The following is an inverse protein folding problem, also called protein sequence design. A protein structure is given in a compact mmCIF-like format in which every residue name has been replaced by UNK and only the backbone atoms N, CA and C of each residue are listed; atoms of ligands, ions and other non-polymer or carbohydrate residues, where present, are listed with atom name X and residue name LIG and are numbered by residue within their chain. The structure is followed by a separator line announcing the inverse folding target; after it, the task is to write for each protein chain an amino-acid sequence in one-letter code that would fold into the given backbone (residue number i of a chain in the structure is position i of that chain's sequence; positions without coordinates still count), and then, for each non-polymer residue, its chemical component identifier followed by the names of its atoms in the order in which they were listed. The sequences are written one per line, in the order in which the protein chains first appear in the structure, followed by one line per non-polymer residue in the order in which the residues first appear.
data_IF_516270477150
#
_entry.id   IF_516270477150
#
_cell.length_a   1.000
_cell.length_b   1.000
_cell.length_c   1.000
_cell.angle_alpha   90.00
_cell.angle_beta   90.00
_cell.angle_gamma   90.00
#
_symmetry.space_group_name_H-M   'P 1'
#
loop_
_entity.id
_entity.type
_entity.pdbx_description
1 polymer ?
#
# COMPACT_ATOMS: atom_id res chain seq x y z
N UNK A 1 -7.77 -33.08 -14.08
CA UNK A 1 -7.25 -33.96 -12.69
C UNK A 1 -5.72 -33.84 -12.47
N UNK A 2 -5.04 -33.99 -13.45
CA UNK A 2 -3.43 -34.14 -12.80
C UNK A 2 -3.25 -32.59 -12.59
N UNK A 3 -3.90 -31.39 -13.70
CA UNK A 3 -3.08 -30.43 -13.73
C UNK A 3 -3.38 -29.45 -11.96
N UNK A 4 -4.77 -30.24 -11.65
CA UNK A 4 -5.41 -29.25 -10.62
C UNK A 4 -4.95 -29.95 -9.47
N UNK A 5 -4.18 -31.24 -9.11
CA UNK A 5 -4.02 -31.61 -8.42
C UNK A 5 -2.16 -31.16 -7.82
N UNK A 6 -1.82 -30.65 -9.17
CA UNK A 6 -0.01 -29.75 -9.21
C UNK A 6 -1.05 -28.56 -8.47
N UNK A 7 -1.53 -27.96 -9.18
CA UNK A 7 -2.02 -26.67 -8.05
C UNK A 7 -2.16 -26.60 -7.02
N UNK A 8 -3.10 -27.67 -6.82
CA UNK A 8 -3.12 -28.00 -4.90
C UNK A 8 -2.00 -27.79 -4.37
N UNK A 9 -1.11 -29.15 -4.65
CA UNK A 9 0.23 -29.31 -4.20
C UNK A 9 1.11 -27.53 -3.85
N UNK A 10 1.07 -27.03 -5.26
CA UNK A 10 1.93 -25.84 -5.22
C UNK A 10 1.22 -24.71 -4.21
N UNK A 11 -0.04 -24.57 -4.45
CA UNK A 11 -0.52 -23.69 -2.97
C UNK A 11 -0.19 -24.19 -2.10
N UNK A 12 -0.53 -25.22 -1.17
CA UNK A 12 0.09 -25.80 0.06
C UNK A 12 1.39 -25.99 -0.04
N UNK A 13 2.29 -25.67 -1.04
CA UNK A 13 3.72 -25.47 -0.67
C UNK A 13 4.29 -24.20 -0.67
N UNK A 14 3.62 -23.21 -0.71
CA UNK A 14 3.52 -21.73 -0.92
C UNK A 14 3.20 -21.56 0.19
N UNK A 15 2.22 -21.83 0.92
CA UNK A 15 1.59 -21.60 1.80
C UNK A 15 2.50 -21.72 2.81
N UNK A 16 3.36 -22.97 2.86
CA UNK A 16 3.98 -23.53 4.44
C UNK A 16 5.65 -22.87 3.90
N UNK A 17 5.69 -22.17 2.32
CA UNK A 17 6.96 -21.31 3.10
C UNK A 17 7.09 -20.06 3.32
N UNK A 18 5.51 -19.41 2.68
CA UNK A 18 4.89 -18.34 3.57
C UNK A 18 4.77 -18.39 5.11
N UNK A 19 4.35 -19.29 5.62
CA UNK A 19 4.11 -19.66 6.98
C UNK A 19 5.75 -19.86 7.89
N UNK A 20 6.24 -20.54 7.03
CA UNK A 20 8.01 -20.67 7.84
C UNK A 20 8.14 -19.13 7.63
N UNK A 21 8.58 -18.38 6.75
CA UNK A 21 9.42 -16.89 6.46
C UNK A 21 8.43 -16.03 7.07
N UNK A 22 7.41 -16.44 7.68
CA UNK A 22 6.07 -15.02 8.30
C UNK A 22 5.99 -14.28 7.27
N UNK A 23 5.91 -13.80 6.06
CA UNK A 23 5.70 -13.17 4.70
C UNK A 23 4.25 -13.35 4.10
N UNK A 24 3.12 -12.64 4.35
CA UNK A 24 1.97 -12.56 3.63
C UNK A 24 2.29 -11.93 2.58
N UNK A 25 3.22 -11.49 2.53
CA UNK A 25 3.41 -10.97 1.06
C UNK A 25 3.62 -11.40 -0.01
N UNK A 26 5.23 -12.46 0.23
CA UNK A 26 5.14 -13.58 -1.17
C UNK A 26 4.14 -14.23 -1.18
N UNK A 27 3.04 -14.74 0.23
CA UNK A 27 2.36 -16.01 -0.11
C UNK A 27 1.17 -15.00 -1.46
N UNK A 28 0.68 -13.38 -1.28
CA UNK A 28 -0.38 -12.88 -2.57
C UNK A 28 0.68 -13.02 -3.71
N UNK A 29 1.71 -13.10 -3.34
CA UNK A 29 2.48 -13.08 -5.09
C UNK A 29 2.01 -14.27 -5.77
N UNK A 30 2.37 -15.01 -4.81
CA UNK A 30 2.57 -16.52 -5.42
C UNK A 30 0.87 -16.84 -5.64
N UNK A 31 0.03 -16.84 -5.00
CA UNK A 31 -1.05 -17.09 -4.95
C UNK A 31 -1.90 -16.07 -6.31
N UNK A 32 -1.27 -15.23 -6.79
CA UNK A 32 -1.75 -14.46 -7.87
C UNK A 32 -1.44 -15.00 -8.74
N UNK A 33 -0.20 -15.52 -9.03
CA UNK A 33 0.61 -16.32 -9.60
C UNK A 33 -0.41 -17.31 -10.16
N UNK A 34 -0.49 -18.69 -9.19
CA UNK A 34 -1.32 -19.44 -9.36
C UNK A 34 -3.35 -19.27 -9.80
N UNK A 35 -3.80 -18.13 -9.32
CA UNK A 35 -5.01 -17.36 -9.86
C UNK A 35 -5.28 -17.55 -11.15
N UNK A 36 -4.01 -17.03 -11.67
CA UNK A 36 -3.95 -16.60 -13.53
C UNK A 36 -4.09 -17.80 -14.59
N UNK A 37 -3.93 -19.05 -13.24
CA UNK A 37 -4.06 -20.40 -14.26
C UNK A 37 -5.30 -21.00 -14.04
N UNK A 38 -5.74 -20.61 -12.61
CA UNK A 38 -6.88 -21.32 -12.18
C UNK A 38 -8.12 -20.83 -11.43
N UNK A 39 -8.57 -19.66 -12.22
CA UNK A 39 -10.08 -18.78 -11.42
C UNK A 39 -10.47 -19.53 -10.48
N UNK A 40 -10.99 -21.03 -10.89
CA UNK A 40 -12.10 -21.30 -10.13
C UNK A 40 -12.10 -22.08 -9.28
N UNK A 41 -10.84 -22.36 -8.49
CA UNK A 41 -10.30 -23.20 -7.54
C UNK A 41 -10.53 -22.58 -6.03
N UNK A 42 -10.41 -21.53 -5.85
CA UNK A 42 -11.10 -20.37 -5.41
C UNK A 42 -12.22 -20.08 -4.59
N UNK A 43 -13.21 -20.34 -5.97
CA UNK A 43 -14.52 -20.05 -5.87
C UNK A 43 -15.35 -21.27 -5.37
N UNK A 44 -14.68 -22.28 -5.78
CA UNK A 44 -15.84 -23.43 -5.76
C UNK A 44 -16.10 -24.10 -4.54
N UNK A 45 -15.72 -23.38 -3.19
CA UNK A 45 -15.77 -23.35 -1.87
C UNK A 45 -16.30 -22.49 -0.87
N UNK A 46 -16.64 -21.47 -1.43
CA UNK A 46 -17.24 -20.38 -0.40
C UNK A 46 -18.60 -20.21 -0.52
N UNK A 47 -19.32 -21.54 -1.31
CA UNK A 47 -20.75 -21.21 -1.06
C UNK A 47 -21.53 -21.53 0.63
N UNK A 48 -22.42 -20.08 0.66
CA UNK A 48 -22.86 -20.30 1.87
C UNK A 48 -23.58 -21.08 2.53
N UNK A 49 -23.53 -22.62 1.84
CA UNK A 49 -24.06 -23.94 2.66
C UNK A 49 -23.24 -24.61 3.00
N UNK A 50 -21.94 -24.23 2.42
CA UNK A 50 -20.52 -25.11 2.94
C UNK A 50 -20.53 -24.00 4.22
N UNK A 51 -20.30 -23.16 4.11
CA UNK A 51 -19.56 -21.84 5.62
C UNK A 51 -20.61 -22.40 6.48
N UNK A 52 -21.85 -22.39 6.33
CA UNK A 52 -22.51 -22.88 7.38
C UNK A 52 -22.93 -24.34 8.02
N UNK A 53 -21.77 -25.12 7.74
CA UNK A 53 -21.56 -26.56 8.28
C UNK A 53 -20.39 -26.40 8.94
N UNK A 54 -19.48 -25.92 8.81
CA UNK A 54 -18.12 -25.70 9.30
C UNK A 54 -18.09 -25.28 10.57
N UNK A 55 -17.40 -25.67 11.23
CA UNK A 55 -17.01 -25.78 12.82
C UNK A 55 -15.93 -24.22 13.01
N UNK A 56 -15.80 -23.83 14.42
CA UNK A 56 -15.28 -22.58 14.58
C UNK A 56 -13.65 -22.57 14.13
N UNK A 57 -13.17 -23.54 14.08
CA UNK A 57 -11.69 -23.78 13.81
C UNK A 57 -11.66 -23.40 12.26
N UNK A 58 -12.43 -24.24 11.80
CA UNK A 58 -12.47 -24.24 10.26
C UNK A 58 -13.00 -23.16 9.51
N UNK A 59 -14.31 -22.48 10.32
CA UNK A 59 -14.36 -21.05 10.18
C UNK A 59 -13.58 -19.82 9.87
N UNK A 60 -12.37 -20.56 10.56
CA UNK A 60 -11.52 -19.24 10.67
C UNK A 60 -10.29 -19.76 9.50
N UNK A 61 -9.89 -21.06 9.67
CA UNK A 61 -9.21 -21.16 8.15
C UNK A 61 -9.99 -20.87 6.82
N UNK A 62 -11.22 -21.28 6.85
CA UNK A 62 -11.85 -20.43 6.01
C UNK A 62 -12.01 -18.84 5.55
N UNK A 63 -12.02 -18.23 6.49
CA UNK A 63 -12.06 -16.87 6.45
C UNK A 63 -10.41 -16.40 6.31
N UNK A 64 -9.34 -16.98 6.56
CA UNK A 64 -7.99 -16.53 5.90
C UNK A 64 -7.99 -17.18 4.45
N UNK A 65 -8.44 -18.19 3.93
CA UNK A 65 -8.42 -18.42 2.35
C UNK A 65 -8.88 -16.96 1.72
N UNK A 66 -9.96 -16.39 2.26
CA UNK A 66 -10.94 -15.52 1.44
C UNK A 66 -10.03 -14.23 1.65
N UNK A 67 -9.59 -14.12 3.19
CA UNK A 67 -8.72 -13.13 2.95
C UNK A 67 -7.67 -13.34 2.09
N UNK A 68 -6.49 -14.31 1.80
CA UNK A 68 -5.94 -13.98 0.72
C UNK A 68 -6.22 -13.91 -0.55
N UNK A 69 -7.47 -14.36 -0.89
CA UNK A 69 -8.45 -14.13 -2.01
C UNK A 69 -8.33 -12.74 -2.29
N UNK A 70 -9.11 -11.94 -1.25
CA UNK A 70 -9.38 -10.67 -1.51
C UNK A 70 -7.95 -9.58 -1.91
N UNK A 71 -6.67 -10.35 -0.58
CA UNK A 71 -5.69 -9.66 -1.58
C UNK A 71 -5.66 -9.70 -2.61
N UNK A 72 -4.83 -10.89 -2.87
CA UNK A 72 -4.45 -11.43 -4.79
C UNK A 72 -5.47 -10.73 -5.74
N UNK A 73 -6.79 -10.35 -5.59
CA UNK A 73 -7.45 -9.83 -6.37
C UNK A 73 -7.38 -8.50 -6.78
N UNK A 74 -6.60 -7.27 -5.08
CA UNK A 74 -6.63 -6.12 -5.29
C UNK A 74 -4.99 -5.88 -5.04
N UNK A 75 -4.11 -6.77 -5.54
CA UNK A 75 -2.81 -6.85 -5.60
C UNK A 75 -2.25 -6.50 -7.36
N UNK A 76 -1.64 -5.54 -7.55
CA UNK A 76 -1.66 -5.23 -8.52
C UNK A 76 -0.20 -5.87 -9.06
N UNK A 77 -0.01 -6.43 -10.46
CA UNK A 77 0.80 -7.04 -10.92
C UNK A 77 2.01 -6.14 -12.14
N UNK A 78 2.93 -6.27 -12.30
CA UNK A 78 4.23 -5.90 -13.03
C UNK A 78 3.48 -5.71 -14.62
N UNK A 79 2.45 -6.72 -14.95
CA UNK A 79 1.65 -6.44 -16.15
C UNK A 79 0.68 -5.40 -16.12
N UNK A 80 -0.27 -5.03 -14.74
CA UNK A 80 -1.16 -4.59 -14.32
C UNK A 80 -0.77 -3.10 -14.48
N UNK A 81 0.38 -3.02 -14.09
CA UNK A 81 0.95 -1.74 -13.53
C UNK A 81 1.55 -0.96 -14.73
N UNK A 82 1.77 -1.80 -15.90
CA UNK A 82 2.16 -1.65 -17.15
C UNK A 82 0.74 -1.18 -17.78
N UNK A 83 -0.43 -1.81 -18.21
CA UNK A 83 -1.19 -1.59 -19.02
C UNK A 83 -2.06 -0.47 -17.68
N UNK A 84 -1.98 0.06 -17.08
CA UNK A 84 -2.31 0.84 -16.30
C UNK A 84 -1.36 2.13 -16.87
N UNK A 85 -0.44 2.27 -16.90
CA UNK A 85 0.54 2.72 -17.49
C UNK A 85 0.99 4.86 -16.88
N UNK A 86 -0.15 4.87 -15.81
CA UNK A 86 0.40 6.32 -15.43
C UNK A 86 -0.10 6.30 -13.41
N UNK A 87 1.08 6.81 -12.85
CA UNK A 87 0.97 6.49 -11.35
C UNK A 87 1.32 8.36 -10.63
N UNK A 88 0.46 8.53 -9.62
CA UNK A 88 1.36 9.96 -9.13
C UNK A 88 0.40 9.97 -8.19
N UNK A 89 0.92 11.35 -7.58
CA UNK A 89 0.44 11.82 -6.20
C UNK A 89 0.63 13.45 -6.43
N UNK A 90 -0.27 14.16 -5.58
CA UNK A 90 -0.76 15.47 -5.46
C UNK A 90 0.47 16.36 -4.33
N UNK A 91 1.09 17.40 -4.29
CA UNK A 91 1.99 17.70 -3.22
C UNK A 91 1.59 19.54 -3.05
N UNK A 92 2.21 20.01 -2.24
CA UNK A 92 2.71 21.45 -2.51
C UNK A 92 3.84 21.52 -2.86
N UNK A 93 3.96 22.61 -3.54
CA UNK A 93 4.87 23.32 -4.28
C UNK A 93 6.66 23.39 -3.78
N UNK A 94 6.28 23.62 -2.21
CA UNK A 94 7.52 23.48 -1.49
C UNK A 94 7.83 22.37 -1.48
N UNK A 95 7.33 21.71 -0.97
CA UNK A 95 7.47 19.88 -1.03
C UNK A 95 7.77 19.14 -2.33
N UNK A 96 6.97 19.64 -3.42
CA UNK A 96 8.29 19.60 -4.68
C UNK A 96 9.16 19.56 -5.12
N UNK A 97 9.45 21.18 -4.96
CA UNK A 97 10.95 21.95 -4.87
C UNK A 97 11.92 21.74 -3.88
N UNK A 98 11.99 21.02 -2.40
CA UNK A 98 12.77 21.15 -1.71
C UNK A 98 13.14 19.62 -1.13
N UNK A 99 12.34 18.95 -1.83
CA UNK A 99 12.46 17.51 -0.95
C UNK A 99 12.62 16.51 -2.27
N UNK A 100 11.17 16.98 -3.42
CA UNK A 100 11.43 15.42 -4.45
C UNK A 100 12.17 16.06 -5.58
N UNK A 101 11.83 17.11 -6.15
CA UNK A 101 12.96 17.32 -7.13
C UNK A 101 13.96 18.54 -6.86
N UNK A 102 15.02 18.40 -6.50
CA UNK A 102 15.91 19.30 -5.82
C UNK A 102 17.08 19.04 -6.74
N UNK A 103 17.82 20.46 -7.32
CA UNK A 103 19.36 20.33 -7.64
C UNK A 103 20.19 19.81 -6.41
N UNK A 104 20.95 19.13 -6.90
CA UNK A 104 22.44 19.06 -6.27
C UNK A 104 22.29 18.03 -5.11
N UNK A 105 21.30 17.61 -4.96
CA UNK A 105 20.85 16.61 -3.49
C UNK A 105 21.71 15.88 -3.35
N UNK A 106 22.37 15.58 -4.60
CA UNK A 106 23.45 14.36 -4.00
C UNK A 106 25.10 14.86 -3.50
N UNK A 107 25.15 16.21 -3.39
CA UNK A 107 26.22 16.71 -2.62
C UNK A 107 25.91 17.47 -1.28
N UNK A 108 24.84 17.68 -1.52
CA UNK A 108 24.06 18.19 -0.22
C UNK A 108 24.29 17.24 1.16
N UNK A 109 25.44 17.73 2.42
CA UNK A 109 25.97 17.24 3.15
C UNK A 109 24.79 17.36 4.69
N UNK A 110 23.55 18.03 4.45
CA UNK A 110 23.25 18.22 5.39
C UNK A 110 22.04 17.32 5.63
N UNK A 111 22.08 16.74 6.70
CA UNK A 111 21.78 15.69 7.26
C UNK A 111 20.43 15.66 7.79
N UNK A 112 19.80 17.12 7.69
CA UNK A 112 17.90 17.04 7.55
C UNK A 112 17.40 17.03 6.08
N UNK A 113 18.16 16.93 5.14
CA UNK A 113 17.47 16.61 3.95
C UNK A 113 17.74 15.91 3.47
N UNK A 114 16.60 14.69 3.94
CA UNK A 114 16.62 13.08 3.28
C UNK A 114 15.80 13.59 1.73
N UNK A 115 16.03 13.84 1.18
CA UNK A 115 15.41 13.90 -0.38
C UNK A 115 16.44 12.97 -0.85
N UNK A 116 15.92 12.00 -2.05
CA UNK A 116 14.95 11.80 -2.74
C UNK A 116 14.22 10.31 -2.33
N UNK A 117 13.96 9.71 -1.19
CA UNK A 117 13.67 8.37 -1.11
C UNK A 117 11.92 8.59 -1.20
N UNK A 118 11.57 7.32 -1.27
CA UNK A 118 10.29 7.04 -1.29
C UNK A 118 9.63 7.18 0.65
N UNK A 119 8.77 7.68 0.93
CA UNK A 119 8.44 7.97 2.28
C UNK A 119 7.45 7.26 2.26
N UNK A 120 7.01 6.72 3.34
CA UNK A 120 5.57 5.45 3.64
C UNK A 120 5.40 6.13 5.11
N UNK A 121 3.91 6.93 5.21
CA UNK A 121 3.24 7.08 6.30
C UNK A 121 2.57 6.09 7.55
N UNK A 122 2.92 5.82 8.26
CA UNK A 122 1.75 4.95 8.94
C UNK A 122 0.27 4.86 8.89
N UNK A 123 -0.35 3.71 8.73
CA UNK A 123 -1.87 3.79 8.65
C UNK A 123 -2.47 4.89 9.20
N UNK A 124 -2.24 4.81 10.53
CA UNK A 124 -2.89 5.51 11.52
C UNK A 124 -2.60 6.89 11.28
N UNK A 125 -2.32 7.33 10.66
CA UNK A 125 -1.64 8.68 10.36
C UNK A 125 -2.22 9.39 8.98
N UNK A 126 -3.29 8.65 8.44
CA UNK A 126 -3.69 8.83 7.12
C UNK A 126 -4.52 9.93 7.48
N UNK A 127 -5.56 10.71 6.31
CA UNK A 127 -6.15 11.94 6.70
C UNK A 127 -7.21 11.40 6.61
N UNK A 128 -8.02 10.25 6.38
CA UNK A 128 -9.30 9.63 6.37
C UNK A 128 -9.87 8.66 7.55
N UNK A 129 -10.53 9.44 8.60
CA UNK A 129 -10.62 9.04 9.96
C UNK A 129 -11.18 7.60 9.97
N UNK A 130 -11.15 6.98 9.08
CA UNK A 130 -12.36 5.97 8.92
C UNK A 130 -11.04 5.04 8.39
N UNK A 131 -9.97 5.18 8.12
CA UNK A 131 -8.90 4.41 7.43
C UNK A 131 -8.40 3.52 8.64
N UNK A 132 -8.43 2.08 7.71
CA UNK A 132 -8.41 0.36 8.20
C UNK A 132 -9.72 0.45 9.28
N UNK A 133 -10.92 0.92 9.31
CA UNK A 133 -11.86 0.67 9.69
C UNK A 133 -13.13 0.35 9.31
N UNK A 134 -13.01 0.64 7.83
CA UNK A 134 -14.40 0.48 7.19
C UNK A 134 -14.58 -0.77 6.87
N UNK A 135 -13.90 -1.40 6.62
CA UNK A 135 -14.05 -3.39 6.85
C UNK A 135 -15.06 -3.99 8.00
N UNK A 136 -14.08 -3.41 9.14
CA UNK A 136 -15.17 -3.73 10.23
C UNK A 136 -16.59 -3.31 10.93
N UNK A 137 -16.48 -2.50 10.01
CA UNK A 137 -17.69 -1.52 10.12
C UNK A 137 -18.68 -2.21 9.08
N UNK A 138 -18.39 -2.54 8.06
CA UNK A 138 -18.92 -2.99 6.88
C UNK A 138 -19.52 -4.48 7.47
N UNK A 139 -18.79 -5.17 8.27
CA UNK A 139 -18.68 -6.66 8.76
C UNK A 139 -19.81 -6.41 10.26
N UNK A 140 -20.20 -5.47 10.67
CA UNK A 140 -21.29 -4.86 11.90
C UNK A 140 -19.92 -5.54 12.92
N UNK A 141 -18.55 -5.21 13.17
CA UNK A 141 -17.97 -5.93 14.07
C UNK A 141 -17.76 -3.95 15.02
N UNK A 142 -17.82 -4.60 16.18
CA UNK A 142 -17.73 -3.45 17.04
C UNK A 142 -16.28 -2.78 16.87
N UNK A 143 -16.30 -1.34 16.95
CA UNK A 143 -14.97 -0.87 16.87
C UNK A 143 -14.03 -0.89 17.87
N UNK A 144 -14.38 -1.61 19.51
CA UNK A 144 -13.66 -1.74 20.85
C UNK A 144 -12.13 -3.11 19.75
N UNK A 145 -12.04 -3.17 18.68
CA UNK A 145 -11.04 -4.14 18.33
C UNK A 145 -9.99 -2.78 17.98
N UNK A 146 -10.16 -1.74 17.97
CA UNK A 146 -9.84 -0.46 17.36
C UNK A 146 -8.96 0.33 18.98
N UNK A 147 -8.51 -0.61 19.51
CA UNK A 147 -8.23 0.49 20.98
C UNK A 147 -7.34 1.68 20.58
N UNK A 148 -7.91 2.71 21.21
CA UNK A 148 -7.25 4.18 20.86
C UNK A 148 -5.37 4.24 20.96
N UNK A 149 -4.79 3.30 21.72
CA UNK A 149 -3.01 2.95 21.66
C UNK A 149 -2.25 1.83 20.72
N UNK A 150 -3.29 1.65 20.06
CA UNK A 150 -2.43 0.34 18.89
C UNK A 150 -2.21 1.02 17.97
N UNK A 151 -0.61 0.15 18.05
CA UNK A 151 0.55 0.59 16.98
C UNK A 151 -0.15 -0.38 15.75
N UNK A 152 0.41 0.20 14.15
CA UNK A 152 0.05 -0.39 13.29
C UNK A 152 1.70 -0.39 12.97
N UNK A 153 2.31 -1.63 12.56
CA UNK A 153 3.48 -2.36 11.59
C UNK A 153 3.43 -1.48 9.47
N UNK A 154 1.90 -1.35 9.23
CA UNK A 154 1.90 -0.83 7.89
C UNK A 154 2.00 0.27 7.88
N UNK A 155 2.93 0.62 6.85
CA UNK A 155 3.41 1.68 6.59
C UNK A 155 3.42 1.86 5.32
N UNK A 156 2.64 3.06 4.24
CA UNK A 156 2.10 2.98 2.98
C UNK A 156 2.14 4.55 2.04
N UNK A 157 2.36 4.29 0.94
CA UNK A 157 2.38 5.87 0.25
C UNK A 157 0.92 5.80 -0.38
N UNK A 158 0.31 6.96 -0.56
CA UNK A 158 -0.95 6.42 -1.69
C UNK A 158 -0.87 7.18 -3.19
N UNK A 159 -0.87 6.89 -4.09
CA UNK A 159 -0.79 7.18 -5.57
C UNK A 159 -2.30 7.30 -6.41
N UNK A 160 -2.52 8.03 -7.24
CA UNK A 160 -3.77 7.83 -8.18
C UNK A 160 -3.49 8.20 -9.48
N UNK A 161 -4.25 7.16 -10.10
CA UNK A 161 -3.85 7.71 -11.37
C UNK A 161 -4.74 8.62 -12.09
N UNK A 162 -5.20 9.52 -11.31
CA UNK A 162 -6.03 10.98 -11.81
C UNK A 162 -5.16 11.94 -11.74
N UNK A 163 -4.81 12.71 -12.85
CA UNK A 163 -3.65 13.13 -12.96
C UNK A 163 -4.15 14.67 -12.70
N UNK A 164 -5.73 14.85 -13.17
CA UNK A 164 -6.29 16.27 -13.39
C UNK A 164 -7.52 16.89 -12.92
N UNK A 165 -7.36 16.77 -12.00
CA UNK A 165 -9.05 16.35 -11.10
C UNK A 165 -9.36 17.70 -10.15
N UNK A 166 -10.19 18.48 -9.96
CA UNK A 166 -10.68 19.48 -9.29
C UNK A 166 -10.90 19.05 -7.99
N UNK A 167 -11.70 17.92 -7.24
CA UNK A 167 -11.60 17.67 -5.96
C UNK A 167 -9.74 17.39 -5.32
N UNK A 168 -8.82 17.11 -6.18
CA UNK A 168 -7.80 16.56 -6.00
C UNK A 168 -7.20 17.46 -5.87
N UNK A 169 -7.36 18.37 -6.64
CA UNK A 169 -6.41 19.72 -6.64
C UNK A 169 -6.41 20.48 -5.55
N UNK A 170 -7.90 20.37 -5.12
CA UNK A 170 -8.31 20.97 -3.87
C UNK A 170 -7.72 20.40 -2.21
N UNK A 171 -7.75 19.15 -2.30
CA UNK A 171 -8.01 18.55 -1.25
C UNK A 171 -6.27 17.88 -1.15
N UNK A 172 -5.28 17.52 -1.92
CA UNK A 172 -4.59 17.00 -2.18
C UNK A 172 -3.01 18.36 -2.27
N UNK A 173 -3.21 19.39 -2.97
CA UNK A 173 -2.22 20.11 -4.12
C UNK A 173 -2.51 21.79 -3.15
N UNK A 174 -2.52 21.89 -1.64
CA UNK A 174 -2.52 23.26 -1.25
C UNK A 174 -3.45 23.91 -2.13
N UNK A 175 -4.93 23.88 -1.82
CA UNK A 175 -5.83 24.53 -2.02
C UNK A 175 -5.79 24.77 -3.85
N UNK A 176 -5.04 23.71 -4.53
CA UNK A 176 -5.14 23.86 -6.13
C UNK A 176 -4.08 24.70 -6.18
N UNK A 177 -3.00 24.86 -5.64
CA UNK A 177 -1.71 26.08 -5.69
C UNK A 177 -0.49 25.25 -5.78
N UNK A 178 -0.76 23.22 -5.44
CA UNK A 178 0.30 22.69 -6.10
C UNK A 178 0.58 22.04 -7.00
N UNK A 179 1.46 20.71 -6.95
CA UNK A 179 1.73 19.88 -8.38
C UNK A 179 1.37 18.69 -8.07
N UNK A 180 1.02 18.13 -9.00
CA UNK A 180 0.69 16.60 -9.23
C UNK A 180 2.25 16.22 -9.98
N UNK A 181 2.76 14.81 -9.35
CA UNK A 181 3.97 14.29 -9.96
C UNK A 181 3.63 13.15 -10.45
N UNK A 182 4.07 12.85 -11.46
CA UNK A 182 3.87 11.44 -12.25
C UNK A 182 5.09 10.27 -11.80
N UNK A 183 4.75 9.76 -11.55
CA UNK A 183 6.10 8.49 -11.50
C UNK A 183 6.76 8.23 -12.70
N UNK A 184 8.12 7.59 -12.76
CA UNK A 184 8.83 6.81 -14.05
C UNK A 184 8.27 5.77 -13.13
N UNK A 185 7.59 4.90 -14.63
CA UNK A 185 7.23 3.43 -14.64
C UNK A 185 8.38 2.37 -14.64
N UNK A 186 9.96 3.10 -15.07
CA UNK A 186 11.09 2.04 -14.84
C UNK A 186 11.28 1.90 -13.16
N UNK A 187 10.78 3.10 -12.51
CA UNK A 187 11.09 3.08 -10.65
C UNK A 187 9.58 2.63 -10.05
N UNK A 188 8.78 2.47 -10.58
CA UNK A 188 7.78 1.97 -9.60
C UNK A 188 7.78 0.25 -10.32
N UNK A 189 8.03 -0.15 -11.03
CA UNK A 189 8.18 -1.64 -11.67
C UNK A 189 9.68 -2.12 -10.75
N UNK A 190 10.65 -1.38 -10.82
CA UNK A 190 11.43 -1.56 -9.77
C UNK A 190 11.33 -1.91 -8.20
N UNK A 191 10.95 -0.60 -7.82
CA UNK A 191 9.80 -1.11 -5.95
C UNK A 191 8.67 -1.98 -6.08
N UNK A 192 8.04 -1.98 -6.76
CA UNK A 192 7.34 -3.59 -6.96
C UNK A 192 7.48 -4.47 -7.25
N UNK A 193 8.78 -4.89 -7.61
CA UNK A 193 9.52 -6.08 -8.10
C UNK A 193 10.44 -6.26 -6.77
N UNK A 194 10.74 -5.72 -5.30
CA UNK A 194 11.16 -5.99 -4.20
C UNK A 194 9.72 -7.10 -3.64
N UNK A 195 10.39 -8.13 -3.19
CA UNK A 195 9.46 -8.94 -2.33
C UNK A 195 8.58 -9.02 -1.38
N UNK A 196 9.17 -7.55 -0.82
CA UNK A 196 8.21 -6.97 0.63
C UNK A 196 7.61 -5.98 0.63
N UNK A 197 7.72 -5.34 -0.85
CA UNK A 197 7.18 -4.65 -0.65
C UNK A 197 5.69 -4.83 -1.92
N UNK A 198 4.40 -4.63 -1.24
CA UNK A 198 3.16 -4.60 -1.98
C UNK A 198 3.05 -2.94 -2.54
N UNK A 199 1.76 -3.69 -3.97
CA UNK A 199 1.52 -2.91 -4.93
C UNK A 199 -0.48 -2.86 -4.76
N UNK A 200 -1.09 -1.99 -4.11
CA UNK A 200 -2.37 -2.63 -4.32
C UNK A 200 -2.96 -1.84 -4.73
N UNK A 201 -4.74 -2.14 -5.02
CA UNK A 201 -6.03 -1.05 -5.76
C UNK A 201 -6.94 -1.32 -4.47
N UNK A 202 -7.05 0.40 -4.28
CA UNK A 202 -8.05 -0.15 -2.89
C UNK A 202 -9.35 0.28 -3.93
N UNK A 203 -10.27 -0.88 -2.53
CA UNK A 203 -11.31 -1.05 -3.16
C UNK A 203 -12.70 -0.44 -2.20
N UNK A 204 -13.57 0.42 -2.64
CA UNK A 204 -14.69 1.34 -2.26
C UNK A 204 -15.38 0.56 -1.84
N UNK A 205 -15.92 0.82 -0.61
CA UNK A 205 -17.34 0.23 0.39
C UNK A 205 -18.50 1.69 0.25
N UNK A 206 -19.37 0.82 -0.56
CA UNK A 206 -20.71 1.56 0.31
C UNK A 206 -21.46 0.58 1.53
N UNK A 207 -21.05 1.60 2.44
CA UNK A 207 -21.85 1.50 4.17
C UNK A 207 -23.18 1.86 3.99
N UNK A 208 -23.72 2.44 3.03
CA UNK A 208 -25.23 2.68 3.38
C UNK A 208 -25.93 1.65 2.53
N UNK A 209 -25.76 1.04 1.58
CA UNK A 209 -25.81 0.35 0.74
C UNK A 209 -26.64 -1.18 0.77
N UNK A 210 -27.93 -1.65 0.62
CA UNK A 210 -28.19 -2.85 1.39
C UNK A 210 -28.04 -4.00 -0.21
N UNK A 211 -27.64 -3.39 -0.88
CA UNK A 211 -27.53 -4.04 -2.41
C UNK A 211 -26.27 -4.47 -2.28
N UNK A 212 -26.12 -6.09 -2.42
CA UNK A 212 -24.89 -6.67 -2.38
C UNK A 212 -23.95 -6.55 -3.70
N UNK A 213 -23.00 -6.33 -3.25
CA UNK A 213 -22.00 -6.44 -4.83
C UNK A 213 -21.70 -7.37 -5.61
N UNK A 214 -21.81 -7.80 -6.68
CA UNK A 214 -21.72 -8.87 -7.84
C UNK A 214 -20.30 -9.03 -7.47
N UNK A 215 -18.82 -7.88 -7.26
CA UNK A 215 -17.68 -8.12 -7.76
C UNK A 215 -17.22 -9.84 -7.13
N UNK A 216 -16.28 -10.16 -7.13
CA UNK A 216 -15.68 -11.48 -6.56
C UNK A 216 -15.06 -10.57 -5.31
N UNK A 217 -14.66 -9.58 -5.18
CA UNK A 217 -14.21 -9.06 -3.31
C UNK A 217 -15.76 -8.64 -2.57
N UNK A 218 -16.44 -8.28 -3.48
CA UNK A 218 -17.82 -8.30 -2.77
C UNK A 218 -18.25 -9.25 -2.09
N UNK A 219 -18.65 -10.96 -3.27
CA UNK A 219 -18.63 -11.99 -2.65
C UNK A 219 -18.23 -12.49 -1.76
N UNK A 220 -16.85 -12.27 -1.87
CA UNK A 220 -15.68 -12.87 -0.84
C UNK A 220 -15.75 -11.88 0.55
N UNK A 221 -16.46 -10.34 0.58
CA UNK A 221 -16.75 -9.84 1.97
C UNK A 221 -17.97 -10.56 2.68
N UNK A 222 -18.87 -10.27 1.61
CA UNK A 222 -20.41 -11.18 2.15
C UNK A 222 -19.87 -12.76 2.66
N UNK A 223 -19.02 -13.59 2.37
CA UNK A 223 -18.92 -14.56 2.83
C UNK A 223 -17.94 -14.40 4.29
N UNK A 224 -17.20 -13.43 4.53
CA UNK A 224 -16.91 -13.17 5.66
C UNK A 224 -17.89 -12.98 6.66
N UNK A 225 -18.65 -11.67 6.25
CA UNK A 225 -19.73 -11.54 6.91
C UNK A 225 -20.67 -12.89 7.19
N UNK A 226 -20.98 -13.47 6.53
CA UNK A 226 -21.34 -15.20 7.13
C UNK A 226 -20.64 -15.53 8.00
N UNK A 227 -19.20 -16.01 7.78
CA UNK A 227 -18.19 -16.26 8.83
C UNK A 227 -18.82 -15.69 10.03
N UNK A 228 -18.53 -14.52 10.35
CA UNK A 228 -18.76 -13.85 11.68
C UNK A 228 -19.97 -13.81 12.37
N UNK A 229 -21.40 -14.10 11.68
CA UNK A 229 -22.20 -14.31 12.14
C UNK A 229 -22.52 -15.18 12.63
N UNK A 230 -21.87 -16.58 11.94
CA UNK A 230 -21.84 -18.09 12.39
C UNK A 230 -21.14 -18.23 13.67
N UNK A 231 -20.13 -17.68 13.92
CA UNK A 231 -18.95 -17.47 14.82
C UNK A 231 -19.77 -16.82 15.96
N UNK A 232 -20.41 -16.00 16.10
CA UNK A 232 -21.39 -15.09 16.84
C UNK A 232 -22.22 -16.58 17.27
N UNK A 233 -23.39 -17.07 17.02
CA UNK A 233 -24.16 -18.04 17.04
C UNK A 233 -23.62 -19.18 17.75
N UNK A 234 -22.74 -19.65 17.56
CA UNK A 234 -21.58 -20.70 17.76
C UNK A 234 -21.09 -20.35 19.27
N UNK A 235 -21.35 -18.96 19.77
CA UNK A 235 -20.46 -18.16 20.92
C UNK A 235 -18.96 -18.55 21.31
N UNK A 236 -18.54 -18.55 19.88
CA UNK A 236 -17.00 -18.78 20.37
C UNK A 236 -16.37 -17.56 20.19
N UNK A 237 -15.97 -17.26 21.62
CA UNK A 237 -15.30 -15.92 21.61
C UNK A 237 -13.93 -15.64 21.50
N UNK A 238 -13.16 -16.34 21.59
CA UNK A 238 -11.81 -16.70 21.30
C UNK A 238 -11.65 -16.50 19.89
N UNK A 239 -12.61 -17.47 19.04
CA UNK A 239 -12.37 -17.72 17.64
C UNK A 239 -13.11 -16.19 16.57
N UNK A 240 -13.89 -15.67 17.70
CA UNK A 240 -14.17 -14.55 17.65
C UNK A 240 -13.30 -12.93 17.34
N UNK A 241 -12.46 -13.07 18.29
CA UNK A 241 -11.23 -11.87 18.34
C UNK A 241 -10.38 -12.62 17.20
N UNK A 242 -9.62 -13.64 17.03
CA UNK A 242 -8.98 -14.00 16.20
C UNK A 242 -9.32 -13.93 14.69
N UNK A 243 -10.70 -13.69 14.57
CA UNK A 243 -11.47 -13.37 13.58
C UNK A 243 -10.73 -12.05 12.75
N UNK A 244 -11.47 -11.00 13.66
CA UNK A 244 -10.92 -9.44 13.96
C UNK A 244 -9.94 -9.20 13.61
N UNK A 245 -8.44 -10.12 14.82
CA UNK A 245 -7.42 -10.27 14.21
C UNK A 245 -6.56 -9.95 12.71
N UNK A 246 -7.20 -11.66 11.87
CA UNK A 246 -7.03 -11.74 10.74
C UNK A 246 -7.36 -10.77 9.86
N UNK A 247 -8.56 -9.66 9.93
CA UNK A 247 -9.04 -8.61 9.24
C UNK A 247 -7.93 -7.57 8.79
N UNK A 248 -6.92 -7.17 10.22
CA UNK A 248 -6.05 -6.29 9.98
C UNK A 248 -4.85 -6.89 9.14
N UNK A 249 -5.27 -7.72 8.12
CA UNK A 249 -4.28 -7.82 6.87
C UNK A 249 -4.41 -7.54 5.51
N UNK A 250 -5.99 -7.36 5.63
CA UNK A 250 -6.84 -6.49 4.64
C UNK A 250 -7.79 -5.36 5.52
N UNK A 251 -7.49 -4.63 6.22
CA UNK A 251 -7.80 -3.29 6.53
C UNK A 251 -7.87 -2.13 5.78
N UNK A 252 -6.71 -2.09 5.43
CA UNK A 252 -5.80 -1.36 4.87
C UNK A 252 -6.33 -0.66 2.79
N UNK A 253 -6.47 -2.12 2.53
CA UNK A 253 -7.53 -2.32 1.70
C UNK A 253 -8.81 -1.37 0.87
N UNK A 254 -9.55 -1.14 2.17
CA UNK A 254 -10.38 -0.21 2.25
C UNK A 254 -11.07 1.03 2.29
N UNK A 255 -11.53 1.48 1.80
CA UNK A 255 -12.14 2.97 1.58
C UNK A 255 -13.85 3.31 1.86
N UNK A 256 -14.34 4.03 2.81
CA UNK A 256 -15.68 4.38 2.05
C UNK A 256 -15.90 5.35 0.66
N UNK A 257 -16.76 4.85 -0.02
CA UNK A 257 -17.10 5.24 -1.39
C UNK A 257 -17.56 6.53 -1.70
N UNK A 258 -17.53 7.35 -0.64
CA UNK A 258 -17.25 8.65 -0.82
C UNK A 258 -16.38 9.17 -1.40
N UNK A 259 -15.01 8.56 -1.12
CA UNK A 259 -13.37 8.18 -1.97
C UNK A 259 -12.49 8.01 -3.12
N UNK A 260 -14.17 7.27 -4.00
CA UNK A 260 -14.04 6.65 -4.92
C UNK A 260 -12.89 7.69 -5.94
N UNK A 261 -13.48 9.12 -6.14
CA UNK A 261 -12.51 9.65 -7.05
C UNK A 261 -11.77 10.08 -6.85
N UNK A 262 -10.59 9.25 -6.32
CA UNK A 262 -9.26 9.36 -6.05
C UNK A 262 -8.67 8.35 -6.33
N UNK A 263 -9.46 7.18 -7.06
CA UNK A 263 -8.81 6.33 -7.54
C UNK A 263 -7.86 5.82 -6.82
N UNK A 264 -7.87 5.72 -5.74
CA UNK A 264 -6.49 5.20 -5.00
C UNK A 264 -5.63 4.03 -5.41
N UNK A 265 -4.21 4.18 -5.54
CA UNK A 265 -3.38 2.89 -5.08
C UNK A 265 -2.65 3.13 -4.06
N UNK A 266 -2.18 1.99 -3.65
CA UNK A 266 -1.09 1.70 -2.53
C UNK A 266 0.63 1.12 -2.68
N UNK A 267 1.14 2.06 -2.07
CA UNK A 267 2.73 1.13 -2.33
C UNK A 267 2.50 1.05 -0.35
N UNK A 268 3.06 -0.26 0.06
CA UNK A 268 3.03 -0.65 1.44
C UNK A 268 3.80 -1.39 1.82
N UNK A 269 4.04 -1.64 2.72
CA UNK A 269 5.05 -2.55 3.76
C UNK A 269 4.67 -2.70 5.01
N UNK A 270 4.96 -3.95 5.24
CA UNK A 270 5.06 -4.11 6.59
C UNK A 270 6.03 -4.38 7.57
N UNK A 271 6.24 -3.48 8.91
CA UNK A 271 7.87 -3.74 9.21
C UNK A 271 7.96 -4.66 10.08
N UNK A 272 7.54 -5.80 10.33
CA UNK A 272 7.43 -7.12 11.01
C UNK A 272 8.37 -7.83 9.70
N UNK A 273 8.42 -7.41 8.25
CA UNK A 273 8.87 -7.89 7.50
C UNK A 273 10.85 -8.07 7.68
N UNK A 274 11.37 -8.86 7.74
CA UNK A 274 13.26 -8.35 7.78
C UNK A 274 13.50 -7.64 6.91
N UNK A 275 12.98 -8.11 5.62
CA UNK A 275 14.06 -7.68 3.88
C UNK A 275 13.57 -6.00 4.56
N UNK A 276 12.42 -5.61 4.92
CA UNK A 276 12.01 -4.16 4.89
C UNK A 276 12.88 -3.52 6.22
N UNK A 277 13.14 -3.92 6.96
CA UNK A 277 13.79 -3.42 8.10
C UNK A 277 15.42 -3.18 7.87
N UNK A 278 15.83 -3.82 6.90
CA UNK A 278 17.09 -4.02 6.22
C UNK A 278 17.19 -2.37 5.33
N UNK A 279 15.83 -2.26 4.54
CA UNK A 279 15.95 -1.34 3.43
C UNK A 279 15.86 0.15 4.02
N UNK A 280 14.75 0.43 5.67
CA UNK A 280 14.94 1.58 5.87
C UNK A 280 16.60 1.98 6.65
N UNK A 281 16.69 0.71 7.37
CA UNK A 281 18.59 0.99 8.10
C UNK A 281 19.45 1.49 7.10
N UNK A 282 19.34 1.79 5.93
CA UNK A 282 20.48 2.54 5.16
C UNK A 282 20.41 4.07 5.47
N UNK A 283 21.79 4.65 5.19
CA UNK A 283 21.91 5.88 5.90
C UNK A 283 21.45 6.48 3.94
N UNK A 284 20.92 7.32 3.90
CA UNK A 284 20.50 8.40 2.51
C UNK A 284 21.98 9.08 2.45
N UNK A 285 22.77 9.35 3.02
CA UNK A 285 23.85 10.20 3.23
C UNK A 285 25.16 9.77 3.35
N UNK A 286 25.56 8.59 3.39
CA UNK A 286 26.19 7.28 2.92
C UNK A 286 26.75 6.88 1.32
N UNK A 287 27.62 7.72 0.90
CA UNK A 287 28.30 7.83 -0.59
C UNK A 287 28.50 6.51 -0.56
N UNK A 288 28.64 5.70 0.01
CA UNK A 288 29.04 4.09 -0.21
C UNK A 288 27.88 3.32 -0.98
N UNK A 289 26.68 4.34 -0.59
CA UNK A 289 25.22 3.95 -1.52
C UNK A 289 25.26 3.19 -2.69
N UNK A 290 26.22 3.63 -3.26
CA UNK A 290 25.92 3.28 -4.81
C UNK A 290 26.59 2.12 -4.97
N UNK A 291 27.03 1.62 -4.09
CA UNK A 291 27.86 0.02 -4.22
C UNK A 291 26.12 -0.94 -4.03
N UNK A 292 25.49 -0.57 -3.06
CA UNK A 292 24.05 -1.37 -2.52
C UNK A 292 22.98 -1.52 -3.52
N UNK A 293 22.79 -0.53 -4.85
CA UNK A 293 22.22 -0.51 -5.69
C UNK A 293 22.30 -1.60 -7.01
N UNK A 294 23.22 -2.33 -6.56
CA UNK A 294 23.74 -3.87 -7.54
C UNK A 294 22.16 -5.00 -6.64
N UNK A 295 21.69 -5.16 -7.55
CA UNK A 295 20.99 -6.21 -7.51
C UNK A 295 21.70 -7.52 -6.81
N UNK A 296 22.78 -7.33 -6.91
CA UNK A 296 23.41 -8.79 -7.03
C UNK A 296 24.17 -8.98 -5.18
N UNK A 297 24.01 -7.75 -4.36
CA UNK A 297 24.86 -7.67 -3.64
C UNK A 297 23.76 -7.57 -2.03
N UNK A 298 22.78 -7.88 -1.90
CA UNK A 298 21.66 -7.95 -1.43
C UNK A 298 22.40 -9.96 -0.91
N UNK A 299 23.18 -9.47 -0.16
CA UNK A 299 23.79 -10.83 -0.02
C UNK A 299 23.28 -11.63 1.72
N UNK A 300 23.08 -12.87 2.05
CA UNK A 300 22.42 -13.12 3.06
C UNK A 300 23.23 -12.98 4.23
N UNK A 301 24.85 -12.45 4.37
CA UNK A 301 25.54 -12.08 5.39
C UNK A 301 25.55 -10.88 5.98
N UNK A 302 24.20 -9.95 5.36
CA UNK A 302 23.67 -8.96 6.32
C UNK A 302 22.90 -9.40 7.49
N UNK A 303 22.10 -10.13 7.50
CA UNK A 303 21.51 -11.08 8.09
C UNK A 303 21.49 -11.60 9.82
N UNK A 304 22.82 -12.32 9.26
CA UNK A 304 23.63 -12.53 11.01
C UNK A 304 23.68 -11.76 11.47
N UNK A 305 23.97 -10.49 11.29
CA UNK A 305 24.39 -9.57 12.42
C UNK A 305 23.79 -8.19 13.29
N UNK A 306 22.26 -8.42 12.99
CA UNK A 306 21.33 -7.30 12.70
C UNK A 306 20.67 -7.62 13.79
N UNK A 307 20.64 -6.65 15.22
CA UNK A 307 19.98 -6.53 16.39
C UNK A 307 18.20 -5.95 15.98
N UNK A 308 17.29 -6.91 16.19
CA UNK A 308 15.91 -6.64 15.39
C UNK A 308 15.45 -5.10 16.03
N UNK A 309 16.37 -4.82 17.24
CA UNK A 309 15.45 -3.47 17.94
C UNK A 309 16.39 -2.04 17.30
N UNK A 310 17.41 -2.43 16.24
CA UNK A 310 17.98 -1.26 15.54
C UNK A 310 17.35 -0.53 14.97
N UNK A 311 16.32 -1.16 13.55
CA UNK A 311 15.51 -0.48 12.46
C UNK A 311 14.48 0.90 13.25
N UNK A 312 13.88 0.47 14.07
CA UNK A 312 13.26 1.55 15.23
C UNK A 312 13.70 2.47 15.02
N UNK A 313 14.83 2.88 15.38
CA UNK A 313 15.45 4.20 15.42
C UNK A 313 15.54 4.73 13.85
N UNK A 314 15.37 4.15 12.73
CA UNK A 314 14.81 4.91 11.65
C UNK A 314 13.12 5.42 11.53
N UNK A 315 12.39 4.94 12.12
CA UNK A 315 11.27 5.35 11.99
C UNK A 315 11.29 6.88 12.91
N UNK A 316 10.57 7.90 11.82
CA UNK A 316 10.72 8.75 11.96
C UNK A 316 9.52 9.68 12.88
N UNK A 317 9.13 10.26 13.85
CA UNK A 317 8.10 11.29 14.48
C UNK A 317 8.33 12.70 14.18
N UNK A 318 8.12 13.41 13.13
CA UNK A 318 8.09 14.50 13.01
C UNK A 318 6.70 15.76 13.46
N UNK A 319 7.26 16.96 13.79
CA UNK A 319 5.74 17.72 14.02
C UNK A 319 5.31 18.64 12.87
N UNK A 320 4.06 18.55 12.77
CA UNK A 320 3.28 19.45 11.49
C UNK A 320 3.19 20.72 12.18
N UNK A 321 2.73 21.92 11.51
CA UNK A 321 2.40 22.93 11.67
C UNK A 321 1.23 23.14 12.35
N UNK A 322 0.55 22.40 12.11
CA UNK A 322 -1.05 22.13 12.75
C UNK A 322 -1.46 21.12 13.96
N UNK A 323 0.04 21.90 14.82
CA UNK A 323 0.05 20.46 15.88
C UNK A 323 0.16 19.25 15.80
N UNK A 324 -0.14 18.27 14.76
CA UNK A 324 -0.46 17.18 14.54
C UNK A 324 1.25 16.67 14.24
N UNK A 325 1.55 15.25 14.31
CA UNK A 325 2.23 14.26 14.20
C UNK A 325 2.77 13.44 13.05
N UNK A 326 3.35 13.60 12.13
CA UNK A 326 3.87 12.72 11.37
C UNK A 326 4.34 11.42 11.48
N UNK A 327 4.15 9.94 11.25
CA UNK A 327 4.79 9.05 11.99
C UNK A 327 4.93 8.19 10.32
N UNK A 328 6.25 7.96 9.94
CA UNK A 328 6.81 7.46 9.17
C UNK A 328 8.25 6.84 8.60
N UNK A 329 8.67 5.98 7.74
CA UNK A 329 10.03 5.59 7.31
C UNK A 329 9.96 6.18 5.82
N UNK A 330 11.40 6.18 5.47
CA UNK A 330 12.01 6.16 4.21
C UNK A 330 12.29 4.56 3.75
N UNK A 331 12.06 4.15 2.30
CA UNK A 331 12.26 3.42 1.91
C UNK A 331 13.73 3.42 0.75
N UNK A 332 14.84 3.04 1.35
CA UNK A 332 16.01 3.75 0.71
C UNK A 332 16.36 2.45 -0.12
N UNK A 333 15.98 2.01 -1.04
CA UNK A 333 15.96 1.05 -1.93
C UNK A 333 16.55 1.92 -3.32
N UNK A 334 15.84 2.91 -3.77
CA UNK A 334 15.99 3.44 -4.83
C UNK A 334 15.36 5.12 -5.04
N UNK A 335 15.88 5.54 -5.05
CA UNK A 335 15.68 7.38 -5.18
C UNK A 335 14.47 7.54 -6.12
N UNK A 336 13.78 8.39 -5.77
CA UNK A 336 12.14 8.90 -6.41
C UNK A 336 12.68 9.23 -7.97
N UNK A 337 12.23 8.76 -9.07
CA UNK A 337 12.29 9.33 -9.97
C UNK A 337 10.63 9.21 -10.44
N UNK A 338 10.88 10.69 -11.25
CA UNK A 338 9.53 11.45 -11.72
C UNK A 338 9.56 11.36 -13.31
N UNK A 339 8.91 11.23 -14.05
CA UNK A 339 8.68 11.57 -15.57
C UNK A 339 7.95 13.12 -15.75
N UNK A 340 6.88 13.02 -15.08
CA UNK A 340 6.18 14.81 -15.62
C UNK A 340 5.54 15.26 -14.08
N UNK A 341 5.89 16.75 -14.32
CA UNK A 341 4.76 17.38 -13.35
C UNK A 341 3.34 18.14 -13.92
N UNK A 342 2.87 18.39 -13.07
CA UNK A 342 1.64 18.70 -13.71
C UNK A 342 1.60 20.02 -12.64
N UNK A 343 1.61 21.47 -12.98
CA UNK A 343 1.18 22.43 -11.98
C UNK A 343 -0.01 23.02 -12.12
N UNK A 344 -0.68 22.80 -10.48
CA UNK A 344 -1.93 23.40 -10.39
C UNK A 344 -2.65 24.45 -10.83
N UNK A 345 -3.94 24.33 -11.01
CA UNK A 345 -4.63 25.65 -12.02
C UNK A 345 -4.85 26.39 -11.40
N UNK A 346 -3.94 27.24 -9.74
CA UNK A 346 -3.83 28.60 -9.49
C UNK A 346 -2.41 28.77 -9.12
N UNK A 347 -1.07 28.04 -9.59
CA UNK A 347 -0.10 28.26 -9.49
C UNK A 347 0.65 29.67 -10.77
N UNK A 348 1.20 31.08 -9.80
CA UNK A 348 1.18 31.68 -10.28
C UNK A 348 2.38 32.22 -10.58
N UNK A 349 3.51 31.06 -10.25
CA UNK A 349 4.87 31.47 -10.50
C UNK A 349 5.51 30.38 -11.33
N UNK A 350 4.69 29.72 -12.32
CA UNK A 350 4.83 28.47 -13.23
C UNK A 350 6.25 28.81 -13.90
N UNK A 351 6.30 30.62 -14.21
CA UNK A 351 7.67 30.86 -15.10
C UNK A 351 8.99 30.65 -14.55
N UNK A 352 8.92 30.52 -13.08
CA UNK A 352 10.23 30.39 -12.47
C UNK A 352 10.40 28.85 -11.76
N UNK A 353 9.40 28.35 -11.20
CA UNK A 353 9.10 27.13 -10.70
C UNK A 353 9.65 26.00 -12.32
N UNK A 354 9.37 25.86 -13.23
CA UNK A 354 9.53 25.11 -14.11
C UNK A 354 10.75 25.21 -14.95
N UNK A 355 11.62 26.49 -14.74
CA UNK A 355 13.13 26.49 -15.08
C UNK A 355 13.58 25.50 -13.85
N UNK A 356 13.36 25.75 -12.76
CA UNK A 356 13.76 24.98 -11.54
C UNK A 356 14.03 23.61 -11.57
N UNK A 357 12.81 23.11 -12.15
CA UNK A 357 12.54 21.70 -12.06
C UNK A 357 13.27 21.42 -13.19
N UNK A 358 13.42 21.47 -14.64
CA UNK A 358 14.16 21.33 -15.46
C UNK A 358 15.39 21.63 -15.25
N UNK A 359 16.03 22.54 -14.94
CA UNK A 359 17.81 22.99 -14.37
C UNK A 359 17.70 21.48 -13.41
N UNK A 360 16.92 21.06 -12.24
CA UNK A 360 17.97 19.92 -11.51
C UNK A 360 16.81 18.40 -12.13
N UNK A 361 16.19 18.37 -13.25
CA UNK A 361 16.18 17.23 -14.06
C UNK A 361 15.60 17.44 -15.54
N UNK A 362 16.53 17.73 -16.51
CA UNK A 362 16.40 17.92 -17.83
C UNK A 362 15.03 17.05 -18.51
N UNK A 363 15.20 15.97 -18.34
CA UNK A 363 14.31 15.05 -18.86
C UNK A 363 12.97 15.07 -18.81
N UNK A 364 12.66 15.69 -17.41
CA UNK A 364 11.31 15.89 -17.19
C UNK A 364 10.13 16.86 -17.39
N UNK A 365 9.35 16.47 -17.97
CA UNK A 365 8.11 16.51 -18.77
C UNK A 365 7.42 17.89 -17.63
N UNK A 366 7.02 19.13 -18.40
CA UNK A 366 6.19 19.84 -17.22
C UNK A 366 5.00 20.45 -17.73
N UNK A 367 3.54 20.19 -17.51
CA UNK A 367 2.47 20.91 -17.64
C UNK A 367 1.83 21.57 -17.20
N UNK A 368 0.86 22.36 -17.29
CA UNK A 368 -0.28 23.38 -16.81
C UNK A 368 -1.45 22.38 -16.30
N UNK A 369 -2.13 22.22 -15.39
CA UNK A 369 -3.59 22.28 -15.27
C UNK A 369 -4.17 22.75 -16.10
N UNK A 370 -4.99 21.86 -17.28
CA UNK A 370 -6.27 22.18 -17.99
C UNK A 370 -7.53 22.61 -17.46
N UNK A 371 -7.76 22.55 -16.11
CA UNK A 371 -8.95 22.83 -15.47
C UNK A 371 -8.95 24.24 -15.18
N UNK A 372 -9.84 25.14 -16.11
CA UNK A 372 -10.55 26.38 -15.63
C UNK A 372 -10.70 26.93 -14.48
N UNK A 373 -10.05 27.43 -13.40
CA UNK A 373 -10.87 27.68 -11.94
C UNK A 373 -9.61 28.96 -12.13
N UNK A 374 -10.91 29.99 -11.44
CA UNK A 374 -10.67 31.29 -11.53
C UNK A 374 -10.94 31.79 -9.96
#
# INVERSE_FOLDING_TARGET
RHFDDVIKNSIDVVRKIAEENDSDIILNKAIKLIEKYDNDYLNEKSDSEFILSLDANQLLEQADKIIYYIRSKLTVDANELKEIGSFGHYTKIDTLTNFLIKANWKNDNDSKVKSPYLRLTNLKQLNDPMEGRVIYDYLGIDNTFFQQYQTSNVFLSSLTIVSDSLPMWKEYADSSQGAFLEYDMSYLEDIVAHKSIEFVKVHYLDLMSENKEETDVGKSLDNLKQIFKKLKELEAEEELKSFAEKLKKISYLFKVKDYEYEMEYRILINLDDTAIQNIIKRDVNDSSNEKYFKKEEIGLEIFDKVNYNDFRKYIVLSPKDNGRYDLFVYINLLPLKYSKVILGPKVTDADYIAPYLKLANPDIEIENSKIPYR
#
